data_IF_545455449633
#
_entry.id   IF_545455449633
#
_cell.length_a   1.000
_cell.length_b   1.000
_cell.length_c   1.000
_cell.angle_alpha   90.00
_cell.angle_beta   90.00
_cell.angle_gamma   90.00
#
_symmetry.space_group_name_H-M   'P 1'
#
loop_
_entity.id
_entity.type
_entity.pdbx_description
1 polymer ?
#
# COMPACT_ATOMS: atom_id res chain seq x y z
N UNK A 1 -43.12 -15.32 33.38
CA UNK A 1 -42.08 -14.54 34.03
C UNK A 1 -40.82 -15.45 32.61
N UNK A 2 -41.16 -16.18 31.94
CA UNK A 2 -40.02 -17.01 30.92
C UNK A 2 -39.62 -15.56 29.96
N UNK A 3 -40.92 -14.51 29.33
CA UNK A 3 -40.95 -13.84 28.36
C UNK A 3 -40.07 -12.73 28.56
N UNK A 4 -39.99 -12.05 29.73
CA UNK A 4 -39.10 -10.75 30.00
C UNK A 4 -37.37 -11.15 30.18
N UNK A 5 -37.14 -12.55 30.53
CA UNK A 5 -35.70 -12.71 30.59
C UNK A 5 -35.29 -13.08 29.04
N UNK A 6 -35.99 -13.20 27.61
CA UNK A 6 -35.86 -13.28 26.42
C UNK A 6 -35.29 -11.59 25.68
N UNK A 7 -36.03 -10.61 26.33
CA UNK A 7 -35.30 -9.55 25.89
C UNK A 7 -34.28 -8.69 26.32
N UNK A 8 -34.50 -9.28 28.10
CA UNK A 8 -32.87 -9.03 28.12
C UNK A 8 -31.80 -9.46 27.63
N UNK A 9 -31.88 -10.73 27.38
CA UNK A 9 -30.95 -11.15 26.76
C UNK A 9 -30.30 -11.13 25.33
N UNK A 10 -31.50 -10.10 24.61
CA UNK A 10 -31.29 -9.82 23.26
C UNK A 10 -31.11 -8.46 23.46
N UNK A 11 -31.25 -7.37 24.32
CA UNK A 11 -30.65 -6.08 24.51
C UNK A 11 -29.12 -6.58 25.19
N UNK A 12 -28.64 -7.35 25.35
CA UNK A 12 -27.42 -7.29 25.85
C UNK A 12 -26.78 -7.89 24.81
N UNK A 13 -27.45 -8.46 23.47
CA UNK A 13 -26.06 -9.10 22.76
C UNK A 13 -26.14 -7.91 21.85
N UNK A 14 -26.90 -6.71 21.93
CA UNK A 14 -27.52 -5.64 20.69
C UNK A 14 -26.10 -4.81 21.23
N UNK A 15 -26.19 -4.60 22.54
CA UNK A 15 -24.90 -4.05 23.62
C UNK A 15 -23.24 -4.54 22.89
N UNK A 16 -22.98 -5.49 22.63
CA UNK A 16 -22.04 -6.16 22.42
C UNK A 16 -21.02 -5.97 20.90
N UNK A 17 -22.30 -5.21 20.40
CA UNK A 17 -21.17 -4.58 19.15
C UNK A 17 -20.15 -3.65 19.21
N UNK A 18 -18.79 -4.30 20.02
CA UNK A 18 -17.83 -3.22 19.96
C UNK A 18 -17.42 -2.75 18.31
N UNK A 19 -17.48 -1.69 18.14
CA UNK A 19 -16.87 -0.79 17.20
C UNK A 19 -15.42 -1.59 16.73
N UNK A 20 -15.18 -2.42 15.94
CA UNK A 20 -14.45 -2.96 15.39
C UNK A 20 -13.06 -1.63 14.20
N UNK A 21 -12.41 -1.08 15.50
CA UNK A 21 -11.58 -0.10 14.32
C UNK A 21 -10.20 -0.63 13.48
N UNK A 22 -10.51 -1.04 12.74
CA UNK A 22 -9.43 -1.38 11.58
C UNK A 22 -8.39 -0.40 11.31
N UNK A 23 -7.28 -0.34 12.13
CA UNK A 23 -6.21 0.31 12.08
C UNK A 23 -5.41 -0.09 10.53
N UNK A 24 -5.46 0.99 9.30
CA UNK A 24 -4.65 0.60 8.49
C UNK A 24 -3.15 1.00 8.64
N UNK A 25 -2.35 0.17 9.18
CA UNK A 25 -0.70 0.83 9.14
C UNK A 25 -0.72 1.99 7.83
N UNK A 26 1.11 2.59 8.01
CA UNK A 26 0.94 3.17 6.68
C UNK A 26 1.02 3.22 5.19
N UNK A 27 0.47 3.47 4.81
CA UNK A 27 -0.09 3.29 3.15
C UNK A 27 1.15 4.12 2.14
N UNK A 28 2.29 4.01 2.68
CA UNK A 28 3.41 4.85 2.18
C UNK A 28 4.74 4.07 2.73
N UNK A 29 6.03 4.34 1.59
CA UNK A 29 7.51 4.13 2.57
C UNK A 29 7.84 5.24 1.50
N UNK A 30 9.23 5.53 1.96
CA UNK A 30 9.97 6.34 1.90
C UNK A 30 11.49 5.96 1.52
N UNK A 31 11.89 6.00 0.66
CA UNK A 31 13.61 5.13 0.32
C UNK A 31 13.89 5.44 -1.33
N UNK A 32 14.94 4.65 -1.62
CA UNK A 32 15.42 5.10 -3.54
C UNK A 32 14.74 4.23 -3.99
N UNK A 33 14.92 4.04 -5.39
CA UNK A 33 14.66 3.12 -6.21
C UNK A 33 15.76 1.99 -6.76
N UNK A 34 15.48 0.98 -5.83
CA UNK A 34 16.70 0.12 -5.61
C UNK A 34 16.08 -0.97 -7.37
N UNK A 35 15.30 -0.97 -7.65
CA UNK A 35 14.84 -1.68 -8.75
C UNK A 35 13.96 -1.43 -9.61
N UNK A 36 13.53 -1.47 -10.91
CA UNK A 36 12.57 -1.27 -12.13
C UNK A 36 12.22 -2.74 -13.19
N UNK A 37 10.98 -2.74 -13.53
CA UNK A 37 10.91 -3.56 -14.53
C UNK A 37 9.42 -3.24 -15.21
N UNK A 38 9.43 -3.20 -16.46
CA UNK A 38 8.35 -3.25 -17.41
C UNK A 38 7.30 -4.51 -17.55
N UNK A 39 6.13 -4.12 -17.34
CA UNK A 39 4.87 -5.38 -17.67
C UNK A 39 4.13 -4.86 -18.19
N UNK A 40 3.53 -5.27 -19.48
CA UNK A 40 2.12 -5.00 -20.39
C UNK A 40 1.13 -4.19 -19.36
N UNK A 41 1.32 -4.16 -18.35
CA UNK A 41 0.48 -3.65 -17.21
C UNK A 41 0.80 -2.17 -16.57
N UNK A 42 2.44 -2.41 -16.89
CA UNK A 42 2.78 -0.99 -16.50
C UNK A 42 4.39 -1.17 -15.74
N UNK A 43 4.44 -0.44 -15.09
CA UNK A 43 5.95 0.21 -14.65
C UNK A 43 6.46 -1.00 -13.11
N UNK A 44 6.88 -1.91 -12.56
CA UNK A 44 7.14 -2.41 -11.49
C UNK A 44 8.59 -1.77 -10.90
N UNK A 45 8.19 -1.22 -9.52
CA UNK A 45 9.39 -0.70 -8.92
C UNK A 45 9.59 -1.45 -7.36
N UNK A 46 10.57 -1.13 -7.17
CA UNK A 46 11.26 -1.21 -5.59
C UNK A 46 11.90 -0.77 -4.65
N UNK A 47 11.28 -0.21 -3.68
CA UNK A 47 12.52 0.93 -2.79
C UNK A 47 12.72 0.10 -1.78
N UNK A 48 14.17 0.70 -1.29
CA UNK A 48 14.68 0.04 -0.01
C UNK A 48 16.62 0.62 0.09
N UNK A 49 16.88 0.02 0.46
CA UNK A 49 18.63 0.52 0.83
C UNK A 49 19.34 -0.08 -0.35
N UNK A 50 18.52 -1.47 -0.44
CA UNK A 50 19.51 -2.22 -1.86
C UNK A 50 18.83 -3.12 -2.35
N UNK A 51 19.05 -3.56 -3.90
CA UNK A 51 18.00 -4.76 -4.71
C UNK A 51 18.14 -5.81 -3.66
N UNK A 52 18.69 -6.38 -2.22
CA UNK A 52 18.52 -7.16 -1.50
C UNK A 52 18.06 -7.07 -0.34
N UNK A 53 17.26 -5.56 -0.14
CA UNK A 53 16.51 -5.46 1.04
C UNK A 53 15.35 -4.55 0.51
N UNK A 54 14.24 -5.05 -0.17
CA UNK A 54 13.43 -4.07 -0.43
C UNK A 54 12.62 -3.63 0.61
N UNK A 55 12.20 -2.56 1.06
CA UNK A 55 10.83 -2.27 1.42
C UNK A 55 9.62 -1.93 0.68
N UNK A 56 8.32 -2.41 1.63
CA UNK A 56 7.03 -2.30 0.92
C UNK A 56 6.38 -1.61 2.10
N UNK A 57 5.12 -0.59 1.86
CA UNK A 57 4.46 -0.11 3.17
C UNK A 57 3.13 -1.45 3.69
N UNK A 58 3.31 -1.21 5.03
CA UNK A 58 1.85 -1.56 5.67
C UNK A 58 0.88 -2.70 4.89
N UNK A 59 0.10 -1.45 4.41
CA UNK A 59 -0.93 -1.95 3.42
C UNK A 59 -0.69 -2.93 2.54
N UNK A 60 0.95 -3.23 2.38
CA UNK A 60 1.32 -4.19 0.80
C UNK A 60 1.28 -5.26 1.56
N UNK A 61 0.37 -6.35 0.96
CA UNK A 61 0.03 -7.60 1.56
C UNK A 61 0.98 -8.63 0.24
N UNK A 62 1.36 -7.95 -0.88
CA UNK A 62 2.18 -8.65 -1.57
C UNK A 62 3.31 -9.29 -0.80
N UNK A 63 3.56 -10.32 -0.93
CA UNK A 63 5.03 -11.14 -0.52
C UNK A 63 6.42 -10.54 -1.30
N UNK A 64 6.25 -9.73 -2.23
CA UNK A 64 7.27 -9.80 -3.76
C UNK A 64 7.73 -8.56 -3.52
N UNK A 65 7.83 -7.64 -2.83
CA UNK A 65 8.00 -6.51 -2.24
C UNK A 65 7.99 -5.44 -3.53
N UNK A 66 6.88 -5.22 -4.68
CA UNK A 66 7.23 -5.07 -5.87
C UNK A 66 6.01 -3.99 -5.53
N UNK A 67 6.02 -2.95 -6.49
CA UNK A 67 4.72 -1.82 -6.58
C UNK A 67 4.60 -1.49 -7.69
N UNK A 68 3.41 -1.67 -8.41
CA UNK A 68 3.18 -1.53 -9.92
C UNK A 68 2.71 0.35 -10.01
N UNK A 69 3.41 0.66 -11.15
CA UNK A 69 2.85 2.36 -11.26
C UNK A 69 1.87 1.86 -12.82
N UNK A 70 0.72 1.88 -12.79
CA UNK A 70 -0.39 1.07 -14.15
C UNK A 70 0.47 1.89 -15.59
N UNK A 71 -0.18 1.74 -16.27
CA UNK A 71 0.45 1.91 -17.43
C UNK A 71 -0.48 3.39 -17.75
N UNK A 72 -1.68 3.79 -17.47
CA UNK A 72 -2.13 4.58 -17.52
C UNK A 72 -1.31 5.82 -17.08
N UNK A 73 -0.87 5.71 -16.41
CA UNK A 73 -0.14 6.76 -15.21
C UNK A 73 1.26 7.33 -16.06
N UNK A 74 1.51 7.59 -16.57
CA UNK A 74 2.17 8.27 -17.44
C UNK A 74 2.95 9.39 -16.92
N UNK A 75 2.78 10.28 -16.59
CA UNK A 75 3.27 11.32 -15.69
C UNK A 75 4.01 10.65 -14.63
N UNK A 76 3.11 9.88 -13.42
CA UNK A 76 3.77 9.26 -12.67
C UNK A 76 5.52 8.25 -12.77
N UNK A 77 4.88 7.60 -13.95
CA UNK A 77 5.80 6.40 -14.72
C UNK A 77 7.29 7.51 -15.17
N UNK A 78 7.18 8.63 -15.64
CA UNK A 78 8.18 9.95 -16.26
C UNK A 78 8.99 10.15 -14.34
N UNK A 79 8.05 10.34 -13.33
CA UNK A 79 8.75 10.81 -12.33
C UNK A 79 9.12 9.97 -11.80
N UNK A 80 8.83 8.68 -11.68
CA UNK A 80 9.38 7.43 -11.28
C UNK A 80 11.05 6.87 -12.08
N UNK A 81 10.94 6.80 -13.41
CA UNK A 81 12.33 6.43 -13.79
C UNK A 81 13.16 7.63 -14.00
N UNK A 82 12.60 9.57 -13.86
CA UNK A 82 13.42 10.21 -13.41
C UNK A 82 13.96 10.20 -12.38
N UNK A 83 13.71 9.94 -10.79
CA UNK A 83 13.99 9.83 -9.75
C UNK A 83 15.28 8.78 -9.57
N UNK A 84 14.68 7.81 -10.43
CA UNK A 84 15.80 6.38 -10.17
C UNK A 84 17.26 6.77 -11.18
N UNK A 85 16.87 7.51 -12.51
CA UNK A 85 18.22 7.65 -13.27
C UNK A 85 18.64 8.91 -12.05
N UNK A 86 18.24 9.88 -11.51
CA UNK A 86 18.78 10.64 -10.96
C UNK A 86 19.41 9.91 -9.29
N UNK A 87 19.14 8.69 -8.80
CA UNK A 87 19.80 8.04 -7.69
C UNK A 87 18.65 8.64 -6.54
N UNK A 88 17.79 10.07 -6.91
CA UNK A 88 17.06 10.20 -5.33
C UNK A 88 15.96 9.32 -4.72
N UNK A 89 15.78 9.69 -3.51
CA UNK A 89 14.97 9.22 -3.18
C UNK A 89 13.24 10.01 -3.31
N UNK A 90 12.28 9.14 -2.85
CA UNK A 90 10.78 9.40 -2.73
C UNK A 90 9.93 8.93 -2.17
N UNK A 91 9.03 9.24 -1.63
CA UNK A 91 8.32 8.50 -0.84
C UNK A 91 6.56 7.95 -1.91
N UNK A 92 6.56 6.86 -1.62
CA UNK A 92 5.62 6.05 -2.59
C UNK A 92 4.27 5.47 -1.87
N UNK A 93 3.02 6.21 -2.34
CA UNK A 93 2.02 5.85 -1.66
C UNK A 93 1.44 4.88 -2.39
N UNK A 94 0.64 3.66 -1.59
CA UNK A 94 0.08 2.59 -2.15
C UNK A 94 -1.27 2.09 -2.04
N UNK A 95 -2.40 1.64 -2.51
CA UNK A 95 -3.45 0.84 -2.25
C UNK A 95 -2.94 -0.79 -2.26
N UNK A 96 -3.73 -1.36 -1.58
CA UNK A 96 -3.80 -2.72 -1.82
C UNK A 96 -4.97 -3.05 -2.85
N UNK A 97 -4.00 -4.13 -3.75
CA UNK A 97 -4.74 -4.78 -5.00
C UNK A 97 -4.21 -6.07 -4.74
N UNK A 98 -5.75 -6.50 -5.56
CA UNK A 98 -5.91 -7.55 -5.79
C UNK A 98 -4.87 -9.09 -6.24
N UNK A 99 -3.98 -8.04 -7.29
CA UNK A 99 -2.84 -8.52 -7.68
C UNK A 99 -1.84 -8.69 -6.56
N UNK A 100 -0.83 -9.75 -7.20
CA UNK A 100 0.28 -10.47 -6.55
C UNK A 100 1.59 -9.69 -6.59
N UNK A 101 0.79 -7.81 -6.70
CA UNK A 101 1.59 -6.76 -6.18
C UNK A 101 0.83 -5.47 -5.70
N UNK A 102 1.25 -4.28 -5.08
CA UNK A 102 0.47 -3.41 -4.47
C UNK A 102 0.73 -2.14 -5.96
N UNK A 103 -0.72 -1.47 -6.00
CA UNK A 103 -0.42 -0.46 -6.15
C UNK A 103 0.09 0.88 -6.08
N UNK A 104 0.84 1.63 -7.15
CA UNK A 104 1.29 2.70 -6.93
C UNK A 104 -0.19 3.83 -6.97
N UNK A 105 -0.47 4.54 -5.93
CA UNK A 105 -1.58 6.09 -6.37
C UNK A 105 -0.79 7.25 -6.46
N UNK A 106 0.63 7.24 -5.76
CA UNK A 106 1.46 8.68 -5.93
C UNK A 106 2.55 7.96 -5.60
N UNK A 107 2.83 8.75 -6.25
CA UNK A 107 4.76 8.84 -5.97
C UNK A 107 5.39 10.38 -6.15
N UNK A 108 5.78 10.45 -4.96
CA UNK A 108 6.64 12.06 -4.13
C UNK A 108 7.83 12.07 -4.07
N UNK A 109 8.69 12.57 -5.67
CA UNK A 109 9.97 12.51 -5.21
C UNK A 109 10.58 13.33 -4.59
N UNK A 110 11.66 13.68 -3.40
CA UNK A 110 12.37 14.27 -2.51
C UNK A 110 12.67 15.78 -3.48
N UNK A 111 12.50 16.69 -2.84
CA UNK A 111 12.94 17.84 -3.31
C UNK A 111 14.74 17.80 -3.27
N UNK A 112 15.31 18.60 -3.53
CA UNK A 112 16.65 19.14 -3.68
C UNK A 112 17.06 20.36 -2.90
#
# INVERSE_FOLDING_TARGET
>A
MKSQWNYFVAIFFLLLSTVSFATSGPSYVTGKIVNVTSLSSGLLIRIGESSSNPEVPHNCTSGYFWMLVKQEHTTMTSLVLTSWAMGRSATVYTSPAASGYCQVTQFDPAES
#
